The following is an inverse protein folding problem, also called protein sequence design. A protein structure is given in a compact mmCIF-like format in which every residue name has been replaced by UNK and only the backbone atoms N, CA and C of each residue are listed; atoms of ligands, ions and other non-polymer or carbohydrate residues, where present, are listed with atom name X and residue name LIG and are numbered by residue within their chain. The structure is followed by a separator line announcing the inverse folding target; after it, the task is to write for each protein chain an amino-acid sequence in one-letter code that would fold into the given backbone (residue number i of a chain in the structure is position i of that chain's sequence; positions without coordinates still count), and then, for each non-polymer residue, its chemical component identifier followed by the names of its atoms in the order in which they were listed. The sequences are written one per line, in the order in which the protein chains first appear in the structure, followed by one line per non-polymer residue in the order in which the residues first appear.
data_IF_297149978110
#
_entry.id   IF_297149978110
#
_cell.length_a   1.000
_cell.length_b   1.000
_cell.length_c   1.000
_cell.angle_alpha   90.00
_cell.angle_beta   90.00
_cell.angle_gamma   90.00
#
_symmetry.space_group_name_H-M   'P 1'
#
loop_
_entity.id
_entity.type
_entity.pdbx_description
1 polymer ?
#
# COMPACT_ATOMS: atom_id res chain seq x y z
N UNK A 1 49.72 37.32 0.03
CA UNK A 1 48.52 36.83 0.81
C UNK A 1 46.84 37.15 -0.66
N UNK A 2 47.21 36.01 -1.74
CA UNK A 2 46.00 36.41 -2.85
C UNK A 2 45.49 35.51 -3.01
N UNK A 3 45.31 33.84 -2.72
CA UNK A 3 45.27 32.95 -2.99
C UNK A 3 44.35 31.73 -2.53
N UNK A 4 43.60 32.71 -1.25
CA UNK A 4 42.74 31.87 -1.21
C UNK A 4 40.91 31.96 -1.55
N UNK A 5 40.90 32.69 -2.28
CA UNK A 5 39.41 33.74 -2.40
C UNK A 5 38.67 31.97 -3.79
N UNK A 6 39.96 31.52 -4.39
CA UNK A 6 39.12 31.24 -5.41
C UNK A 6 38.88 29.63 -5.34
N UNK A 7 38.65 29.04 -4.15
CA UNK A 7 38.29 27.93 -3.67
C UNK A 7 36.54 27.94 -2.85
N UNK A 8 35.97 29.13 -3.07
CA UNK A 8 34.85 29.34 -1.98
C UNK A 8 33.97 29.11 -3.04
N UNK A 9 34.31 29.59 -4.31
CA UNK A 9 33.15 29.83 -5.40
C UNK A 9 32.72 28.22 -6.13
N UNK A 10 34.26 27.20 -5.79
CA UNK A 10 33.13 25.78 -6.53
C UNK A 10 32.96 25.30 -5.68
N UNK A 11 32.66 25.83 -4.37
CA UNK A 11 31.86 24.12 -3.72
C UNK A 11 30.36 25.28 -3.66
N UNK A 12 29.77 26.64 -4.07
CA UNK A 12 28.94 26.54 -4.16
C UNK A 12 27.92 26.18 -5.92
N UNK A 13 28.61 25.80 -6.41
CA UNK A 13 28.03 25.66 -7.70
C UNK A 13 27.42 23.63 -8.09
N UNK A 14 28.58 23.01 -6.51
CA UNK A 14 27.61 21.62 -6.03
C UNK A 14 26.40 21.33 -5.48
N UNK A 15 26.11 22.49 -4.94
CA UNK A 15 24.60 22.33 -4.01
C UNK A 15 23.29 22.82 -4.75
N UNK A 16 23.50 23.57 -6.19
CA UNK A 16 22.79 23.67 -7.24
C UNK A 16 22.10 22.52 -7.81
N UNK A 17 22.31 21.27 -7.67
CA UNK A 17 22.46 20.27 -8.71
C UNK A 17 21.21 19.28 -7.86
N UNK A 18 20.81 19.39 -6.73
CA UNK A 18 19.60 18.57 -6.18
C UNK A 18 18.55 18.97 -6.24
N UNK A 19 18.12 19.91 -6.73
CA UNK A 19 16.54 20.50 -6.31
C UNK A 19 15.23 19.20 -6.81
N UNK A 20 15.48 17.85 -6.64
CA UNK A 20 14.74 16.97 -7.06
C UNK A 20 14.48 15.77 -5.91
N UNK A 21 14.67 16.07 -4.71
CA UNK A 21 14.58 15.40 -3.47
C UNK A 21 13.43 16.02 -2.65
N UNK A 22 12.22 15.49 -3.69
CA UNK A 22 11.18 16.22 -2.60
C UNK A 22 11.24 14.57 -1.12
N UNK A 23 11.77 15.26 -0.14
CA UNK A 23 11.21 15.04 0.91
C UNK A 23 9.93 15.14 1.12
N UNK A 24 8.73 14.38 0.52
CA UNK A 24 7.08 14.53 1.37
C UNK A 24 7.43 14.02 2.79
N UNK A 25 7.31 15.02 3.30
CA UNK A 25 7.15 15.39 4.74
C UNK A 25 6.24 13.70 4.80
N UNK A 26 6.18 13.22 6.17
CA UNK A 26 5.34 12.08 5.98
C UNK A 26 4.10 12.82 6.53
N UNK A 27 2.99 12.89 5.80
CA UNK A 27 1.94 13.32 6.29
C UNK A 27 1.47 13.20 7.59
N UNK A 28 1.44 13.85 8.45
CA UNK A 28 0.52 14.21 9.70
C UNK A 28 -0.65 12.33 9.70
N UNK A 29 -0.27 11.27 9.98
CA UNK A 29 -0.78 9.88 10.27
C UNK A 29 -2.11 9.98 10.56
N UNK A 30 -3.30 10.06 10.06
CA UNK A 30 -4.75 10.26 10.72
C UNK A 30 -4.72 8.92 11.53
N UNK A 31 -4.71 8.84 13.03
CA UNK A 31 -5.23 7.59 14.11
C UNK A 31 -5.57 6.69 13.15
N UNK A 32 -6.81 7.32 12.66
CA UNK A 32 -7.37 6.21 12.20
C UNK A 32 -6.99 5.22 10.92
N UNK A 33 -5.91 5.80 10.07
CA UNK A 33 -4.89 5.11 9.49
C UNK A 33 -4.43 3.81 9.95
N UNK A 34 -3.86 4.41 11.14
CA UNK A 34 -3.17 3.04 12.12
C UNK A 34 -3.86 2.03 12.57
N UNK A 35 -5.45 2.54 13.00
CA UNK A 35 -6.39 1.73 13.50
C UNK A 35 -6.63 0.61 12.51
N UNK A 36 -6.82 0.70 11.21
CA UNK A 36 -7.71 0.66 10.15
C UNK A 36 -6.40 -0.51 9.90
N UNK A 37 -5.28 -0.14 9.62
CA UNK A 37 -4.20 -1.15 9.63
C UNK A 37 -4.02 -2.46 10.52
N UNK A 38 -4.54 -2.16 11.88
CA UNK A 38 -4.42 -2.87 13.31
C UNK A 38 -5.40 -3.86 12.48
N UNK A 39 -6.66 -3.22 12.19
CA UNK A 39 -7.69 -4.03 12.05
C UNK A 39 -7.43 -5.00 10.67
N UNK A 40 -7.01 -4.44 9.93
CA UNK A 40 -6.21 -5.64 9.05
C UNK A 40 -4.92 -6.92 9.47
N UNK A 41 -4.37 -6.14 10.09
CA UNK A 41 -3.06 -7.29 10.93
C UNK A 41 -4.29 -8.36 11.70
N UNK A 42 -5.19 -7.92 12.47
CA UNK A 42 -6.39 -9.04 12.86
C UNK A 42 -6.92 -9.57 12.08
N UNK A 43 -7.66 -9.34 11.50
CA UNK A 43 -8.65 -10.22 10.34
C UNK A 43 -7.32 -10.78 9.22
N UNK A 44 -6.44 -10.86 8.84
CA UNK A 44 -4.98 -11.63 8.37
C UNK A 44 -4.85 -12.87 9.86
N UNK A 45 -4.43 -12.46 10.71
CA UNK A 45 -4.23 -13.56 11.85
C UNK A 45 -5.67 -14.45 11.94
N UNK A 46 -6.99 -13.89 11.96
CA UNK A 46 -8.44 -14.79 12.20
C UNK A 46 -8.03 -15.88 10.98
N UNK A 47 -8.32 -15.04 9.67
CA UNK A 47 -8.22 -15.72 7.96
C UNK A 47 -7.19 -16.19 7.52
N UNK A 48 -6.33 -15.90 7.95
CA UNK A 48 -4.72 -16.27 7.08
C UNK A 48 -4.67 -15.88 5.84
N UNK A 49 -4.11 -17.18 5.00
CA UNK A 49 -4.05 -16.98 3.47
C UNK A 49 -5.92 -16.36 2.70
N UNK A 50 -6.93 -17.00 3.27
CA UNK A 50 -7.75 -16.30 2.97
C UNK A 50 -8.46 -14.69 3.15
N UNK A 51 -7.45 -14.31 3.57
CA UNK A 51 -8.11 -12.54 3.46
C UNK A 51 -6.93 -12.42 2.85
N UNK A 52 -7.04 -11.08 2.19
CA UNK A 52 -6.36 -10.00 1.58
C UNK A 52 -5.45 -8.71 1.80
N UNK A 53 -4.66 -8.95 2.95
CA UNK A 53 -4.05 -8.06 3.47
C UNK A 53 -3.79 -7.11 2.44
N UNK A 54 -3.20 -7.05 1.93
CA UNK A 54 -2.47 -6.09 0.47
C UNK A 54 -4.01 -5.16 0.48
N UNK A 55 -5.15 -5.65 -0.36
CA UNK A 55 -6.19 -5.06 -0.51
C UNK A 55 -6.64 -4.24 0.60
N UNK A 56 -6.71 -5.10 1.66
CA UNK A 56 -6.98 -3.97 3.04
C UNK A 56 -6.14 -2.80 3.49
N UNK A 57 -4.82 -3.69 3.28
CA UNK A 57 -4.00 -1.97 3.39
C UNK A 57 -3.77 -1.22 2.72
N UNK A 58 -4.32 -1.26 1.04
CA UNK A 58 -4.27 -0.36 0.38
C UNK A 58 -5.20 0.55 0.19
N UNK A 59 -6.63 0.11 0.72
CA UNK A 59 -8.11 0.78 0.95
C UNK A 59 -8.06 1.66 2.23
N UNK A 60 -6.83 1.31 3.17
CA UNK A 60 -6.78 2.16 4.33
C UNK A 60 -5.83 3.48 4.16
N UNK A 61 -4.37 3.12 3.20
CA UNK A 61 -3.64 4.18 2.92
C UNK A 61 -4.87 5.08 2.31
N UNK A 62 -5.45 4.81 1.25
CA UNK A 62 -6.65 5.49 -0.63
C UNK A 62 -7.33 6.05 0.48
N UNK A 63 -8.28 5.58 1.34
CA UNK A 63 -8.91 6.16 2.40
C UNK A 63 -8.62 6.78 3.66
N UNK A 64 -7.57 7.11 4.14
CA UNK A 64 -6.71 7.63 5.33
C UNK A 64 -7.42 7.08 6.40
N UNK A 65 -8.12 5.67 6.70
CA UNK A 65 -8.44 4.95 7.48
C UNK A 65 -9.72 4.53 7.97
N UNK A 66 -10.44 5.52 6.41
CA UNK A 66 -11.88 5.43 6.80
C UNK A 66 -12.67 4.34 6.36
N UNK A 67 -11.86 3.41 5.54
CA UNK A 67 -12.38 1.96 4.84
C UNK A 67 -12.04 0.52 6.63
N UNK A 68 -11.68 1.13 7.49
CA UNK A 68 -11.66 0.48 8.53
C UNK A 68 -12.94 -0.96 8.75
N UNK A 69 -12.31 -2.21 9.28
CA UNK A 69 -13.40 -3.17 8.89
C UNK A 69 -13.42 -3.82 10.29
N UNK A 70 -14.37 -3.57 11.12
CA UNK A 70 -13.77 -4.29 12.56
C UNK A 70 -14.89 -5.33 12.38
N UNK A 71 -13.77 -6.46 12.54
CA UNK A 71 -14.36 -7.96 12.63
C UNK A 71 -14.68 -8.62 11.69
N UNK A 72 -14.02 -7.74 10.57
CA UNK A 72 -13.45 -8.46 9.49
C UNK A 72 -15.10 -9.19 8.76
N UNK A 73 -15.49 -8.40 8.65
CA UNK A 73 -17.20 -8.65 7.89
C UNK A 73 -16.99 -8.48 6.35
N UNK A 74 -16.17 -7.12 6.31
CA UNK A 74 -15.97 -7.28 4.14
C UNK A 74 -15.65 -8.17 3.82
N UNK A 75 -16.75 -8.57 3.02
CA UNK A 75 -16.18 -9.95 2.23
C UNK A 75 -15.23 -9.78 0.88
N UNK A 76 -14.91 -8.12 0.45
CA UNK A 76 -14.39 -7.46 -0.53
C UNK A 76 -12.91 -8.18 0.02
N UNK A 77 -12.16 -8.29 0.96
CA UNK A 77 -11.05 -8.40 1.69
C UNK A 77 -10.57 -9.93 1.73
N UNK A 78 -11.82 -10.81 1.51
CA UNK A 78 -11.83 -12.50 1.22
C UNK A 78 -11.17 -13.05 -0.10
N UNK A 79 -10.71 -13.36 -0.04
CA UNK A 79 -9.83 -14.17 -1.34
C UNK A 79 -10.95 -14.83 -1.57
N UNK A 80 -12.12 -14.93 -3.08
CA UNK A 80 -12.66 -15.98 -3.80
C UNK A 80 -11.42 -17.11 -4.00
N UNK A 81 -11.83 -18.17 -3.21
CA UNK A 81 -11.10 -19.39 -3.56
C UNK A 81 -11.91 -19.71 -5.56
N UNK A 82 -11.08 -20.36 -6.05
CA UNK A 82 -11.58 -20.81 -7.37
C UNK A 82 -12.75 -22.23 -7.26
N UNK A 83 -12.96 -22.21 -5.78
CA UNK A 83 -14.58 -22.66 -6.00
C UNK A 83 -15.48 -22.08 -5.61
N UNK A 84 -16.12 -20.50 -5.52
CA UNK A 84 -16.26 -19.65 -5.89
C UNK A 84 -16.47 -19.35 -7.15
N UNK A 85 -15.93 -20.00 -8.20
CA UNK A 85 -16.65 -19.25 -10.04
C UNK A 85 -17.59 -20.38 -9.89
N UNK A 86 -18.68 -19.77 -9.96
CA UNK A 86 -19.55 -20.80 -10.56
C UNK A 86 -19.11 -21.60 -11.83
N UNK A 87 -19.08 -22.90 -11.50
CA UNK A 87 -18.84 -23.58 -12.68
C UNK A 87 -19.09 -23.33 -14.29
N UNK A 88 -17.88 -22.80 -15.09
CA UNK A 88 -17.51 -22.71 -15.96
C UNK A 88 -18.27 -24.53 -16.47
N UNK A 89 -19.55 -24.83 -17.08
CA UNK A 89 -20.35 -25.88 -18.04
C UNK A 89 -19.68 -26.03 -19.14
N UNK A 90 -18.19 -26.60 -19.21
CA UNK A 90 -17.72 -27.02 -20.18
C UNK A 90 -18.85 -28.07 -20.55
N UNK A 91 -19.50 -27.52 -21.49
CA UNK A 91 -20.27 -28.50 -22.34
C UNK A 91 -19.26 -29.61 -23.71
N UNK A 92 -19.04 -30.85 -22.63
CA UNK A 92 -18.46 -31.55 -23.01
C UNK A 92 -19.39 -32.03 -24.25
N UNK A 93 -18.68 -32.15 -25.84
CA UNK A 93 -19.80 -33.17 -26.64
C UNK A 93 -19.75 -34.40 -26.18
N UNK A 94 -21.03 -35.02 -25.76
CA UNK A 94 -21.44 -36.30 -26.12
C UNK A 94 -21.03 -36.70 -27.51
N UNK A 95 -20.25 -37.81 -28.17
CA UNK A 95 -20.00 -38.32 -29.37
C UNK A 95 -18.56 -38.72 -29.40
N UNK A 96 -18.18 -39.92 -29.58
CA UNK A 96 -17.32 -40.94 -30.19
C UNK A 96 -17.42 -42.31 -29.97
#
# INVERSE_FOLDING_TARGET
MKKIFALLTVFSLICRGLEGAWWEQPLPRNPLYYRCLFECQVCYDMYGYHFDSNKCGNNCVETAGKSIDVGCINPEYHRRTPQDSPTLHLNLPEGL
#
